data_IF_834651859166
#
_entry.id   IF_834651859166
#
_cell.length_a   1.000
_cell.length_b   1.000
_cell.length_c   1.000
_cell.angle_alpha   90.00
_cell.angle_beta   90.00
_cell.angle_gamma   90.00
#
_symmetry.space_group_name_H-M   'P 1'
#
loop_
_entity.id
_entity.type
_entity.pdbx_description
1 polymer ?
#
# COMPACT_ATOMS: atom_id res chain seq x y z
N UNK A 1 78.41 -23.98 -40.75
CA UNK A 1 79.41 -23.61 -39.60
C UNK A 1 79.81 -22.50 -39.01
N UNK A 2 80.39 -22.52 -37.67
CA UNK A 2 80.53 -21.32 -36.84
C UNK A 2 78.95 -20.80 -36.06
N UNK A 3 78.63 -21.40 -34.96
CA UNK A 3 78.66 -20.76 -33.75
C UNK A 3 78.91 -19.65 -33.43
N UNK A 4 78.50 -18.89 -32.48
CA UNK A 4 78.88 -17.88 -31.28
C UNK A 4 77.72 -17.31 -30.35
N UNK A 5 77.52 -17.83 -29.28
CA UNK A 5 77.61 -17.50 -27.93
C UNK A 5 76.49 -16.49 -27.62
N UNK A 6 75.53 -16.46 -26.76
CA UNK A 6 75.30 -16.75 -25.09
C UNK A 6 75.04 -15.04 -24.26
N UNK A 7 74.43 -14.90 -23.77
CA UNK A 7 73.91 -14.17 -22.29
C UNK A 7 72.84 -14.46 -22.05
N UNK A 8 73.13 -14.82 -21.03
CA UNK A 8 71.92 -15.00 -19.91
C UNK A 8 71.36 -13.75 -19.42
N UNK A 9 70.22 -13.79 -18.88
CA UNK A 9 69.66 -12.48 -18.26
C UNK A 9 68.39 -13.04 -17.53
N UNK A 10 68.84 -13.89 -16.21
CA UNK A 10 68.05 -14.01 -15.26
C UNK A 10 67.33 -13.34 -14.42
N UNK A 11 66.41 -12.98 -14.71
CA UNK A 11 65.28 -11.77 -13.90
C UNK A 11 64.58 -12.52 -12.68
N UNK A 12 64.79 -12.31 -11.68
CA UNK A 12 64.19 -12.99 -10.43
C UNK A 12 63.26 -11.85 -10.33
N UNK A 13 61.83 -12.38 -10.32
CA UNK A 13 60.60 -11.62 -9.69
C UNK A 13 60.27 -12.15 -8.41
N UNK A 14 60.58 -11.23 -7.37
CA UNK A 14 60.29 -11.31 -6.06
C UNK A 14 58.53 -11.14 -6.18
N UNK A 15 57.91 -12.20 -5.40
CA UNK A 15 56.46 -12.46 -5.22
C UNK A 15 56.23 -11.09 -4.67
N UNK A 16 54.86 -10.79 -4.44
CA UNK A 16 53.93 -9.94 -3.85
C UNK A 16 52.54 -10.70 -3.57
N UNK A 17 53.01 -11.98 -2.81
CA UNK A 17 51.18 -12.41 -2.33
C UNK A 17 50.31 -11.13 -1.42
N UNK A 18 49.72 -10.77 -2.41
CA UNK A 18 48.50 -10.24 -1.23
C UNK A 18 47.91 -11.00 -0.88
N UNK A 19 47.50 -11.49 0.28
CA UNK A 19 46.49 -12.10 0.74
C UNK A 19 45.26 -11.05 1.27
N UNK A 20 44.10 -11.27 -0.12
CA UNK A 20 43.00 -10.42 -0.14
C UNK A 20 42.35 -11.27 1.02
N UNK A 21 42.13 -10.49 2.31
CA UNK A 21 41.03 -10.71 2.98
C UNK A 21 39.28 -10.49 2.76
N UNK A 22 38.73 -11.58 2.78
CA UNK A 22 37.22 -11.26 2.40
C UNK A 22 37.00 -10.10 3.28
N UNK A 23 36.60 -8.91 2.92
CA UNK A 23 35.86 -8.23 3.41
C UNK A 23 34.53 -8.96 3.49
N UNK A 24 34.21 -9.27 5.03
CA UNK A 24 32.98 -9.57 5.53
C UNK A 24 32.02 -8.73 5.97
N UNK A 25 31.53 -8.12 4.45
CA UNK A 25 30.51 -7.26 4.27
C UNK A 25 29.56 -7.43 5.28
N UNK A 26 29.78 -6.97 6.61
CA UNK A 26 28.45 -7.21 7.44
C UNK A 26 27.17 -6.94 6.86
N UNK A 27 26.45 -8.30 7.19
CA UNK A 27 24.92 -7.87 6.39
C UNK A 27 24.12 -7.32 7.42
N UNK A 28 24.49 -5.79 7.46
CA UNK A 28 23.38 -5.54 7.65
C UNK A 28 21.80 -5.22 7.49
N UNK A 29 20.89 -6.08 8.26
CA UNK A 29 19.69 -5.89 7.75
C UNK A 29 18.93 -4.89 7.64
N UNK A 30 18.89 -4.29 6.13
CA UNK A 30 18.14 -3.21 6.16
C UNK A 30 16.62 -3.16 6.81
N UNK A 31 17.18 -2.20 7.61
CA UNK A 31 16.03 -1.62 8.81
C UNK A 31 15.18 -0.45 7.42
N UNK A 32 14.12 -0.80 7.60
CA UNK A 32 13.04 0.14 6.07
C UNK A 32 12.85 1.93 7.45
N UNK A 33 13.58 2.65 6.98
CA UNK A 33 13.16 3.91 7.59
C UNK A 33 11.78 4.30 7.69
N UNK A 34 11.59 4.95 9.04
CA UNK A 34 10.33 4.95 9.85
C UNK A 34 9.44 3.89 9.79
N UNK A 35 9.89 2.59 9.84
CA UNK A 35 9.18 1.46 10.33
C UNK A 35 7.94 1.21 12.01
N UNK A 36 7.12 1.67 11.75
CA UNK A 36 6.20 1.06 13.05
C UNK A 36 6.96 -0.10 14.38
N UNK A 37 6.68 0.00 15.16
CA UNK A 37 6.82 -0.75 16.13
C UNK A 37 5.76 -1.85 15.72
N UNK A 38 6.98 -3.07 15.50
CA UNK A 38 5.63 -4.16 15.38
C UNK A 38 5.74 -4.20 13.63
N UNK A 39 6.53 -3.37 12.90
CA UNK A 39 6.95 -3.69 11.57
C UNK A 39 6.74 -5.12 11.28
N UNK A 40 6.89 -5.92 10.01
CA UNK A 40 7.57 -7.10 9.55
C UNK A 40 9.38 -7.25 9.73
N UNK A 41 9.73 -8.06 10.05
CA UNK A 41 11.26 -7.99 10.02
C UNK A 41 11.53 -7.75 8.60
N UNK A 42 12.50 -7.70 7.92
CA UNK A 42 12.63 -7.92 6.78
C UNK A 42 12.96 -9.24 5.88
N UNK A 43 12.44 -9.49 4.96
CA UNK A 43 12.17 -10.40 4.15
C UNK A 43 12.87 -10.13 2.85
N UNK A 44 13.48 -11.23 2.37
CA UNK A 44 14.28 -10.99 1.07
C UNK A 44 13.45 -11.35 -0.16
N UNK A 45 12.31 -12.18 0.19
CA UNK A 45 11.63 -12.37 -0.56
C UNK A 45 10.47 -12.09 -0.96
N UNK A 46 10.10 -11.22 -0.37
CA UNK A 46 9.33 -9.92 -0.47
C UNK A 46 9.89 -8.68 -1.35
N UNK A 47 9.29 -8.22 -2.81
CA UNK A 47 10.62 -7.39 -3.74
C UNK A 47 10.81 -6.24 -3.26
N UNK A 48 11.48 -4.96 -3.85
CA UNK A 48 11.72 -4.14 -3.73
C UNK A 48 9.94 -3.14 -3.64
N UNK A 49 10.15 -1.75 -3.55
CA UNK A 49 8.28 -1.55 -3.88
C UNK A 49 8.44 -0.73 -5.21
N UNK A 50 7.09 -1.03 -5.40
CA UNK A 50 7.13 -0.77 -6.75
C UNK A 50 6.26 0.65 -6.66
N UNK A 51 5.59 1.22 -8.05
CA UNK A 51 5.20 2.40 -8.61
C UNK A 51 4.33 2.63 -7.07
N UNK A 52 3.23 1.55 -7.01
CA UNK A 52 1.84 1.92 -6.59
C UNK A 52 2.21 1.33 -4.94
N UNK A 53 3.22 0.83 -4.40
CA UNK A 53 3.95 0.40 -3.08
C UNK A 53 3.56 2.05 -2.17
N UNK A 54 2.96 1.69 -0.82
CA UNK A 54 3.15 2.92 0.11
C UNK A 54 4.23 2.53 1.21
N UNK A 55 5.51 2.78 1.04
CA UNK A 55 6.78 3.05 1.90
C UNK A 55 5.81 3.37 3.74
N UNK A 56 6.97 2.60 4.79
CA UNK A 56 6.01 3.11 6.27
C UNK A 56 6.40 5.03 5.98
N UNK A 57 6.80 5.45 5.41
CA UNK A 57 6.76 7.07 5.63
C UNK A 57 5.05 7.61 4.59
N UNK A 58 4.59 6.89 4.21
CA UNK A 58 3.81 7.08 2.88
C UNK A 58 2.60 6.74 4.01
N UNK A 59 2.42 5.49 4.83
CA UNK A 59 1.49 4.62 5.36
C UNK A 59 0.21 5.79 6.51
N UNK A 60 1.50 6.56 6.88
CA UNK A 60 0.98 7.61 8.36
C UNK A 60 0.56 8.89 7.23
N UNK A 61 1.11 9.10 6.43
CA UNK A 61 -0.05 9.99 5.76
C UNK A 61 -1.54 9.85 5.58
N UNK A 62 -1.52 8.29 5.24
CA UNK A 62 -2.59 8.11 4.80
C UNK A 62 -3.58 7.27 6.57
N UNK A 63 -2.92 6.83 7.25
CA UNK A 63 -3.55 6.60 8.16
C UNK A 63 -4.19 7.94 9.16
N UNK A 64 -3.53 8.82 8.61
CA UNK A 64 -3.74 10.11 9.71
C UNK A 64 -4.76 11.16 8.81
N UNK A 65 -5.91 10.67 7.43
CA UNK A 65 -6.47 11.21 6.21
C UNK A 65 -7.65 11.30 7.13
N UNK A 66 -8.29 12.31 7.61
CA UNK A 66 -10.06 12.27 7.84
C UNK A 66 -10.75 11.53 7.25
N UNK A 67 -11.48 10.46 7.64
CA UNK A 67 -12.68 10.09 7.40
C UNK A 67 -14.21 10.35 6.87
N UNK A 68 -14.00 11.94 6.84
CA UNK A 68 -15.21 12.68 6.58
C UNK A 68 -14.54 14.00 5.91
N UNK A 69 -15.50 14.48 5.13
CA UNK A 69 -15.17 16.03 4.37
C UNK A 69 -16.62 16.58 4.67
N UNK A 70 -16.58 17.95 4.27
CA UNK A 70 -17.54 18.73 4.91
C UNK A 70 -17.70 19.87 3.62
N UNK A 71 -18.91 20.39 3.35
CA UNK A 71 -19.27 21.19 2.40
C UNK A 71 -18.22 22.57 3.58
N UNK A 72 -17.52 23.48 2.46
CA UNK A 72 -16.83 24.51 3.34
C UNK A 72 -17.81 25.64 2.61
N UNK A 73 -18.07 26.75 3.78
CA UNK A 73 -18.62 28.36 3.36
C UNK A 73 -19.76 27.99 3.81
N UNK A 74 -20.95 27.57 4.51
CA UNK A 74 -22.17 27.22 5.43
C UNK A 74 -21.51 28.34 6.54
N UNK A 75 -20.79 29.53 6.51
CA UNK A 75 -20.89 30.22 7.73
C UNK A 75 -21.48 31.28 8.41
N UNK A 76 -22.79 30.79 7.67
CA UNK A 76 -23.82 32.28 7.58
C UNK A 76 -25.47 31.88 8.26
N UNK A 77 -25.53 30.65 9.11
CA UNK A 77 -26.70 30.11 9.79
C UNK A 77 -26.72 30.02 10.63
N UNK A 78 -27.60 30.90 11.77
CA UNK A 78 -27.29 30.63 13.29
C UNK A 78 -28.07 29.36 13.63
N UNK A 79 -26.92 29.04 15.24
CA UNK A 79 -28.05 28.33 15.71
C UNK A 79 -28.59 26.91 15.56
N UNK A 80 -27.92 25.44 15.24
CA UNK A 80 -28.88 24.43 16.13
C UNK A 80 -29.44 23.33 14.67
N UNK A 81 -28.86 24.10 13.68
CA UNK A 81 -29.31 23.32 12.52
C UNK A 81 -28.16 23.48 10.98
N UNK A 82 -27.00 23.53 11.76
CA UNK A 82 -25.91 23.98 10.65
C UNK A 82 -24.60 23.22 11.07
N UNK A 83 -25.39 21.90 11.34
CA UNK A 83 -24.21 20.85 10.81
C UNK A 83 -23.75 20.59 9.54
N UNK A 84 -22.84 21.33 8.82
CA UNK A 84 -22.79 22.08 7.50
C UNK A 84 -22.63 19.99 7.05
N UNK A 85 -23.47 20.01 5.54
CA UNK A 85 -23.62 18.94 4.70
C UNK A 85 -22.25 18.51 4.51
N UNK A 86 -22.08 16.76 4.82
CA UNK A 86 -20.98 16.49 4.76
C UNK A 86 -21.07 15.24 4.30
N UNK A 87 -19.81 14.03 3.90
CA UNK A 87 -19.98 12.75 3.41
C UNK A 87 -18.83 12.04 4.91
N UNK A 88 -19.01 10.70 4.62
CA UNK A 88 -18.63 9.95 5.39
C UNK A 88 -18.28 8.55 4.98
N UNK A 89 -16.92 8.04 5.39
CA UNK A 89 -16.41 6.93 4.76
C UNK A 89 -16.67 5.96 5.31
N UNK A 90 -16.90 5.25 5.19
CA UNK A 90 -17.45 3.70 5.69
C UNK A 90 -16.36 3.15 5.01
N UNK A 91 -15.19 2.44 5.19
CA UNK A 91 -14.37 0.86 4.85
C UNK A 91 -15.42 0.15 4.95
N UNK A 92 -16.14 -0.71 6.32
CA UNK A 92 -16.50 -1.50 6.35
C UNK A 92 -15.20 -2.74 6.58
N UNK A 93 -15.42 -3.51 6.96
CA UNK A 93 -14.71 -4.43 7.61
C UNK A 93 -14.07 -5.33 6.82
N UNK A 94 -12.93 -5.60 6.77
CA UNK A 94 -11.57 -6.59 5.54
C UNK A 94 -12.28 -8.17 5.67
N UNK A 95 -12.83 -8.60 5.11
CA UNK A 95 -12.90 -10.04 5.54
C UNK A 95 -12.61 -10.97 4.33
N UNK A 96 -12.25 -12.60 4.74
CA UNK A 96 -12.15 -13.99 3.99
C UNK A 96 -13.27 -14.07 3.49
N UNK A 97 -14.14 -14.27 2.47
CA UNK A 97 -14.84 -15.29 1.97
C UNK A 97 -14.33 -16.92 1.31
N UNK A 98 -15.43 -17.86 1.98
CA UNK A 98 -15.11 -18.89 1.69
C UNK A 98 -14.84 -19.49 0.59
N UNK A 99 -13.33 -20.55 0.44
CA UNK A 99 -13.53 -21.26 -0.94
C UNK A 99 -14.49 -21.46 -1.55
N UNK A 100 -14.55 -21.86 -2.92
CA UNK A 100 -15.52 -22.05 -3.42
C UNK A 100 -15.27 -22.89 -5.43
N UNK A 101 -15.66 -23.44 -6.02
CA UNK A 101 -15.40 -23.66 -7.19
C UNK A 101 -14.52 -22.65 -8.05
N UNK A 102 -13.22 -22.54 -8.03
CA UNK A 102 -12.13 -21.68 -8.94
C UNK A 102 -11.44 -20.99 -8.35
N UNK A 103 -11.54 -21.09 -6.74
CA UNK A 103 -11.02 -19.95 -5.45
C UNK A 103 -10.47 -21.08 -4.67
N UNK A 104 -9.79 -22.29 -4.12
CA UNK A 104 -9.22 -22.90 -3.44
C UNK A 104 -8.77 -22.43 -1.90
N UNK A 105 -8.64 -21.37 -2.02
CA UNK A 105 -8.41 -20.74 -0.74
C UNK A 105 -9.08 -19.61 -0.53
N UNK A 106 -10.01 -19.49 -0.98
CA UNK A 106 -10.76 -18.27 -1.16
C UNK A 106 -10.62 -16.69 -1.66
N UNK A 107 -11.05 -15.73 -1.28
CA UNK A 107 -10.17 -14.37 -1.81
C UNK A 107 -10.65 -13.62 -0.17
N UNK A 108 -9.62 -12.63 -0.30
CA UNK A 108 -10.20 -11.37 0.88
C UNK A 108 -10.45 -10.23 0.05
N UNK A 109 -11.46 -9.24 0.87
CA UNK A 109 -12.31 -8.07 0.31
C UNK A 109 -12.90 -7.35 1.55
N UNK A 110 -13.62 -6.35 1.07
CA UNK A 110 -14.24 -5.23 1.62
C UNK A 110 -15.67 -5.04 0.74
N UNK A 111 -16.21 -4.03 1.83
CA UNK A 111 -17.48 -3.27 0.90
C UNK A 111 -17.75 -1.73 1.29
N UNK A 112 -16.78 -0.89 0.85
CA UNK A 112 -16.78 0.34 1.60
C UNK A 112 -17.85 0.74 0.65
N UNK A 113 -18.22 1.93 1.66
CA UNK A 113 -19.07 2.64 1.29
C UNK A 113 -19.06 4.36 1.41
N UNK A 114 -19.54 5.05 0.81
CA UNK A 114 -19.73 6.59 1.18
C UNK A 114 -20.65 7.11 1.57
N UNK A 115 -21.52 7.63 2.36
CA UNK A 115 -22.53 8.53 2.35
C UNK A 115 -22.73 9.78 3.06
N UNK A 116 -23.26 10.27 2.24
CA UNK A 116 -23.28 12.15 2.08
C UNK A 116 -24.76 12.25 3.02
N UNK A 117 -25.07 13.47 3.80
CA UNK A 117 -26.18 14.15 3.78
C UNK A 117 -26.88 14.69 2.88
N UNK A 118 -26.19 15.00 1.93
CA UNK A 118 -27.24 15.69 0.58
C UNK A 118 -26.88 14.97 -0.72
N UNK A 119 -28.06 14.72 -2.05
CA UNK A 119 -27.30 14.48 -2.84
C UNK A 119 -26.36 14.85 -3.80
N UNK A 120 -24.84 14.47 -4.09
CA UNK A 120 -23.64 14.96 -4.74
C UNK A 120 -24.11 14.94 -6.42
N UNK A 121 -23.34 16.24 -6.43
CA UNK A 121 -22.91 16.33 -8.19
C UNK A 121 -22.74 14.85 -8.47
N UNK A 122 -21.57 15.22 -7.73
CA UNK A 122 -20.51 13.68 -7.87
C UNK A 122 -20.07 12.75 -6.95
N UNK A 123 -19.83 12.08 -6.87
CA UNK A 123 -18.88 11.73 -5.88
C UNK A 123 -17.97 10.31 -6.37
N UNK A 124 -17.08 10.33 -6.06
CA UNK A 124 -16.18 8.97 -6.59
C UNK A 124 -15.52 8.17 -5.81
N UNK A 125 -15.30 7.21 -5.25
CA UNK A 125 -14.67 6.18 -4.97
C UNK A 125 -13.73 5.40 -5.07
N UNK A 126 -12.61 5.44 -4.50
CA UNK A 126 -11.17 4.59 -5.37
C UNK A 126 -10.89 3.75 -3.69
N UNK A 127 -10.59 2.33 -3.60
CA UNK A 127 -10.29 1.29 -2.95
C UNK A 127 -9.35 0.39 -3.48
N UNK A 128 -8.11 0.23 -2.60
CA UNK A 128 -7.19 -0.57 -2.66
C UNK A 128 -6.41 -1.31 -1.92
N UNK A 129 -6.69 -2.40 -1.90
CA UNK A 129 -6.24 -3.12 -1.21
C UNK A 129 -4.54 -3.76 -1.03
N UNK A 130 -3.72 -3.87 0.03
CA UNK A 130 -2.35 -3.82 0.32
C UNK A 130 -2.56 -4.73 1.39
N UNK A 131 -0.76 -5.55 1.31
CA UNK A 131 -0.50 -6.09 2.05
C UNK A 131 0.79 -5.62 3.04
N UNK A 132 0.80 -5.97 4.49
CA UNK A 132 1.87 -5.02 5.31
C UNK A 132 2.56 -6.58 5.08
N UNK A 133 4.37 -5.58 4.47
CA UNK A 133 5.34 -6.35 4.26
C UNK A 133 6.84 -5.16 5.41
N UNK A 134 7.83 -5.69 5.51
CA UNK A 134 9.02 -4.82 6.10
C UNK A 134 8.95 -3.63 5.71
N UNK A 135 8.96 -3.08 4.46
CA UNK A 135 9.20 -2.04 3.98
C UNK A 135 8.37 -1.17 3.81
N UNK A 136 6.85 -1.57 4.01
CA UNK A 136 5.57 -0.75 4.20
C UNK A 136 4.46 -1.51 3.59
N UNK A 137 3.42 -1.01 2.86
CA UNK A 137 2.66 -1.83 2.27
C UNK A 137 2.52 -2.00 0.86
N UNK A 138 2.33 -3.47 0.37
CA UNK A 138 2.59 -3.50 -1.05
C UNK A 138 1.19 -4.30 -1.31
N UNK A 139 0.93 -3.26 -2.53
CA UNK A 139 -0.50 -3.49 -3.42
C UNK A 139 -1.10 -5.11 -3.68
N UNK A 140 -1.89 -5.27 -3.78
CA UNK A 140 -1.99 -6.33 -4.16
C UNK A 140 -3.49 -6.79 -4.87
N UNK A 141 -4.01 -5.80 -5.21
CA UNK A 141 -5.49 -5.45 -6.17
C UNK A 141 -5.83 -4.19 -5.98
N UNK A 142 -6.94 -3.51 -6.81
CA UNK A 142 -7.15 -2.56 -7.36
C UNK A 142 -6.26 -1.04 -7.79
N UNK A 143 -5.88 -0.24 -8.48
CA UNK A 143 -7.71 0.49 -7.57
C UNK A 143 -8.77 0.34 -7.96
N UNK A 144 -10.11 0.14 -6.85
CA UNK A 144 -10.67 -0.42 -7.62
C UNK A 144 -11.71 1.43 -7.27
N UNK A 145 -11.87 1.71 -8.83
CA UNK A 145 -13.17 2.56 -8.88
C UNK A 145 -14.25 2.62 -9.18
N UNK A 146 -14.77 3.17 -8.33
CA UNK A 146 -16.73 4.25 -8.76
C UNK A 146 -16.79 4.96 -8.66
N UNK A 147 -18.24 5.07 -9.63
CA UNK A 147 -18.65 7.14 -9.76
C UNK A 147 -20.45 6.43 -9.81
N UNK A 148 -20.42 8.02 -8.75
CA UNK A 148 -22.22 8.06 -8.89
C UNK A 148 -22.45 9.63 -9.12
N UNK A 149 -23.44 9.60 -9.60
CA UNK A 149 -23.93 11.41 -10.40
C UNK A 149 -25.35 11.58 -9.49
N UNK A 150 -26.01 12.95 -9.04
CA UNK A 150 -27.26 12.57 -8.47
C UNK A 150 -27.08 11.99 -7.16
N UNK A 151 -26.41 11.34 -6.50
CA UNK A 151 -26.44 10.55 -5.75
C UNK A 151 -25.66 10.67 -4.39
N UNK A 152 -26.33 10.49 -3.00
CA UNK A 152 -25.67 10.76 -1.70
C UNK A 152 -25.25 9.28 -1.00
N UNK A 153 -24.85 8.31 -1.84
CA UNK A 153 -24.17 7.14 -1.00
C UNK A 153 -23.44 6.34 -2.57
N UNK A 154 -22.26 6.04 -2.16
CA UNK A 154 -21.88 5.15 -3.60
C UNK A 154 -20.92 4.03 -2.59
N UNK A 155 -21.61 2.52 -3.04
CA UNK A 155 -20.99 1.40 -2.41
C UNK A 155 -20.12 0.61 -3.61
N UNK A 156 -18.97 0.39 -2.84
CA UNK A 156 -17.97 -0.88 -3.63
C UNK A 156 -18.07 -2.50 -2.86
N UNK A 157 -18.70 -3.12 -4.25
CA UNK A 157 -19.11 -4.62 -4.03
C UNK A 157 -18.31 -5.75 -4.41
N UNK A 158 -16.98 -5.06 -5.23
CA UNK A 158 -16.22 -5.70 -5.87
C UNK A 158 -14.75 -5.90 -5.38
N UNK A 159 -14.45 -5.34 -4.15
CA UNK A 159 -12.66 -4.94 -3.96
C UNK A 159 -12.92 -6.60 -3.45
N UNK A 160 -11.80 -7.00 -3.94
CA UNK A 160 -11.62 -8.23 -3.70
C UNK A 160 -9.67 -8.93 -4.60
N UNK A 161 -9.11 -9.42 -3.70
CA UNK A 161 -8.21 -10.28 -3.91
C UNK A 161 -8.11 -11.68 -4.10
N UNK A 162 -7.30 -12.65 -4.68
CA UNK A 162 -7.68 -14.28 -4.70
C UNK A 162 -6.46 -14.18 -3.84
N UNK A 163 -6.45 -15.68 -2.82
CA UNK A 163 -6.12 -15.77 -2.25
C UNK A 163 -4.66 -16.75 -2.82
N UNK A 164 -3.59 -17.18 -3.32
CA UNK A 164 -2.84 -18.05 -3.27
C UNK A 164 -2.21 -19.34 -2.28
N UNK A 165 -2.43 -18.81 -1.02
CA UNK A 165 -2.62 -19.80 -0.14
C UNK A 165 -3.24 -19.47 1.34
N UNK A 166 -2.92 -19.88 2.51
CA UNK A 166 -3.31 -20.07 3.81
C UNK A 166 -2.42 -19.03 4.57
N UNK A 167 -1.50 -18.98 4.24
CA UNK A 167 -0.72 -17.99 5.45
C UNK A 167 -1.33 -16.55 5.81
N UNK A 168 -1.27 -16.50 6.91
CA UNK A 168 -1.43 -15.17 7.95
C UNK A 168 -1.08 -14.33 7.46
N UNK A 169 -1.38 -13.23 6.45
CA UNK A 169 -1.41 -11.90 6.08
C UNK A 169 -2.08 -10.90 6.55
N UNK A 170 -1.35 -9.70 6.65
CA UNK A 170 -2.10 -8.39 7.21
C UNK A 170 -2.61 -7.79 6.48
N UNK A 171 -3.78 -7.28 5.85
CA UNK A 171 -4.14 -6.68 4.61
C UNK A 171 -4.63 -5.23 4.88
N UNK A 172 -4.45 -4.45 4.18
CA UNK A 172 -5.10 -2.23 4.99
C UNK A 172 -5.92 -2.65 3.87
N UNK A 173 -6.91 -2.33 3.48
CA UNK A 173 -7.55 -1.61 2.50
C UNK A 173 -7.59 -0.28 3.03
N UNK A 174 -7.15 0.56 2.11
CA UNK A 174 -7.31 2.36 2.01
C UNK A 174 -8.33 2.67 0.81
N UNK A 175 -9.28 3.15 1.72
CA UNK A 175 -10.76 3.84 1.13
C UNK A 175 -10.27 5.59 0.65
N UNK A 176 -10.28 5.77 -0.57
CA UNK A 176 -10.95 7.65 -0.79
C UNK A 176 -11.54 7.86 -1.35
N UNK A 177 -12.43 9.03 -1.11
CA UNK A 177 -13.19 9.29 -1.84
C UNK A 177 -13.85 10.61 -1.57
N UNK A 178 -13.77 11.50 -2.85
CA UNK A 178 -13.93 12.79 -3.75
C UNK A 178 -15.58 12.93 -3.83
N UNK A 179 -15.99 14.22 -3.53
CA UNK A 179 -17.51 14.28 -4.04
C UNK A 179 -17.47 16.15 -4.43
N UNK A 180 -17.85 16.48 -5.15
CA UNK A 180 -18.25 17.38 -5.59
C UNK A 180 -20.07 17.79 -4.95
N UNK A 181 -20.05 18.98 -4.37
CA UNK A 181 -21.45 19.17 -3.51
C UNK A 181 -22.07 19.84 -4.76
N UNK A 182 -23.34 20.35 -4.61
CA UNK A 182 -24.46 20.96 -5.51
C UNK A 182 -23.79 22.38 -5.53
N UNK A 183 -23.07 23.38 -4.49
CA UNK A 183 -22.24 24.55 -4.09
C UNK A 183 -21.22 24.29 -5.20
N UNK A 184 -20.85 23.44 -5.87
CA UNK A 184 -19.83 23.30 -6.88
C UNK A 184 -18.90 23.67 -6.33
N UNK A 185 -18.50 23.00 -4.27
CA UNK A 185 -17.20 23.14 -3.74
C UNK A 185 -16.92 21.43 -3.88
N UNK A 186 -15.75 21.33 -3.73
CA UNK A 186 -15.07 19.78 -3.59
C UNK A 186 -14.79 19.41 -2.72
N UNK A 187 -14.95 17.76 -1.85
CA UNK A 187 -14.16 17.34 -0.15
C UNK A 187 -13.39 16.38 -0.92
N UNK A 188 -13.14 15.92 -0.19
CA UNK A 188 -11.50 14.65 -0.21
C UNK A 188 -11.63 13.74 1.26
N UNK A 189 -12.14 12.81 1.39
CA UNK A 189 -11.67 11.92 2.80
C UNK A 189 -11.26 10.73 2.35
N UNK A 190 -10.34 9.84 3.62
CA UNK A 190 -9.79 9.12 3.46
C UNK A 190 -9.70 8.49 4.60
N UNK A 191 -9.74 6.63 4.55
CA UNK A 191 -9.77 5.39 5.42
C UNK A 191 -9.17 4.45 5.31
N UNK A 192 -8.78 3.63 6.14
CA UNK A 192 -8.36 2.71 6.07
C UNK A 192 -9.08 1.73 7.20
N UNK A 193 -9.08 0.25 6.96
CA UNK A 193 -9.39 -1.15 7.76
C UNK A 193 -7.97 -2.06 7.30
N UNK A 194 -8.13 -2.59 8.97
CA UNK A 194 -7.21 -3.63 8.71
C UNK A 194 -8.04 -5.09 9.64
N UNK A 195 -7.23 -6.03 8.64
CA UNK A 195 -7.67 -7.21 9.11
C UNK A 195 -6.36 -8.62 8.83
N UNK A 196 -5.77 -9.03 9.86
CA UNK A 196 -4.91 -10.44 9.76
C UNK A 196 -5.53 -11.15 9.49
N UNK A 197 -5.23 -12.08 8.57
CA UNK A 197 -6.56 -13.00 7.65
C UNK A 197 -5.40 -14.56 7.36
N UNK A 198 -6.13 -15.76 7.23
CA UNK A 198 -5.23 -16.87 6.62
C UNK A 198 -5.36 -16.61 4.87
N UNK A 199 -4.81 -15.63 4.57
CA UNK A 199 -4.91 -16.09 2.77
C UNK A 199 -3.80 -15.19 2.83
N UNK A 200 -2.71 -15.72 2.06
CA UNK A 200 -1.58 -15.63 0.89
C UNK A 200 -1.90 -14.98 -0.58
N UNK A 201 -1.41 -13.54 -0.73
CA UNK A 201 -1.57 -13.78 -2.13
C UNK A 201 0.01 -13.50 -2.78
N UNK A 202 0.15 -13.30 -4.08
CA UNK A 202 1.51 -13.25 -4.69
C UNK A 202 2.00 -12.05 -4.52
#
# INVERSE_FOLDING_TARGET
>A
MRKFAAAVVVAFIFGSLTISSPAMAASSTPVAPDAPIGAPAYDASAPPPGPNDLTWSQVDAISSAPSSYKQQGLNNASSRAAAGVGCHVDTGNVYKRSSGSGYPYGTVGGKPRTTCDTLMVRITQTTTLYKTVWWGLQQVAGPFSSTNVGQGTIQQTNVQVVCSDLRNTTFRMVVRSTGTFPTGTTGTASAYEEANLPCGTK
#
